data_IF_726166372615
#
_entry.id   IF_726166372615
#
_cell.length_a   1.000
_cell.length_b   1.000
_cell.length_c   1.000
_cell.angle_alpha   90.00
_cell.angle_beta   90.00
_cell.angle_gamma   90.00
#
_symmetry.space_group_name_H-M   'P 1'
#
loop_
_entity.id
_entity.type
_entity.pdbx_description
1 polymer ?
#
# COMPACT_ATOMS: atom_id res chain seq x y z
N UNK A 1 41.96 -12.09 -24.66
CA UNK A 1 40.71 -11.85 -23.77
C UNK A 1 39.70 -11.82 -24.26
N UNK A 2 38.32 -13.27 -24.35
CA UNK A 2 37.67 -13.73 -25.72
C UNK A 2 36.40 -12.54 -25.70
N UNK A 3 36.50 -11.80 -25.71
CA UNK A 3 35.51 -10.91 -25.66
C UNK A 3 33.99 -11.17 -24.65
N UNK A 4 34.26 -12.25 -24.30
CA UNK A 4 32.60 -13.02 -23.51
C UNK A 4 32.46 -12.15 -22.42
N UNK A 5 33.03 -11.44 -21.47
CA UNK A 5 32.67 -10.21 -20.54
C UNK A 5 33.35 -8.79 -20.56
N UNK A 6 32.15 -7.82 -21.01
CA UNK A 6 33.17 -6.50 -21.04
C UNK A 6 32.09 -5.50 -19.69
N UNK A 7 32.98 -5.03 -19.03
CA UNK A 7 32.62 -4.46 -18.17
C UNK A 7 32.49 -2.72 -19.01
N UNK A 8 31.35 -2.36 -18.59
CA UNK A 8 31.16 -0.71 -18.68
C UNK A 8 30.37 0.00 -17.77
N UNK A 9 30.76 1.02 -17.36
CA UNK A 9 30.10 2.06 -16.39
C UNK A 9 29.62 2.80 -17.37
N UNK A 10 28.02 3.20 -16.69
CA UNK A 10 26.85 4.22 -17.24
C UNK A 10 26.76 5.37 -16.39
N UNK A 11 27.43 6.51 -16.52
CA UNK A 11 27.64 7.54 -15.64
C UNK A 11 26.23 8.52 -15.45
N UNK A 12 25.56 8.46 -14.25
CA UNK A 12 24.50 8.79 -14.10
C UNK A 12 22.97 8.03 -14.05
N UNK A 13 23.40 6.30 -14.44
CA UNK A 13 22.16 5.70 -14.36
C UNK A 13 22.28 4.95 -12.83
N UNK A 14 20.81 5.18 -12.36
CA UNK A 14 21.17 4.43 -11.58
C UNK A 14 20.18 3.06 -11.71
N UNK A 15 20.22 1.94 -10.25
CA UNK A 15 19.89 0.70 -10.60
C UNK A 15 18.40 0.37 -11.47
N UNK A 16 17.64 1.00 -11.52
CA UNK A 16 16.44 1.37 -12.57
C UNK A 16 16.62 1.86 -13.97
N UNK A 17 17.29 3.47 -13.93
CA UNK A 17 17.21 3.67 -14.83
C UNK A 17 18.30 3.06 -16.09
N UNK A 18 19.17 2.25 -15.40
CA UNK A 18 19.88 1.27 -16.51
C UNK A 18 18.74 0.44 -17.57
N UNK A 19 17.55 0.37 -17.20
CA UNK A 19 16.49 -0.58 -18.24
C UNK A 19 16.19 0.29 -18.78
N UNK A 20 16.26 1.77 -19.40
CA UNK A 20 15.72 2.59 -19.86
C UNK A 20 16.70 3.50 -20.71
N UNK A 21 18.32 3.29 -20.50
CA UNK A 21 19.28 4.00 -21.01
C UNK A 21 19.69 3.56 -22.34
N UNK A 22 19.21 4.29 -23.23
CA UNK A 22 20.29 4.32 -24.35
C UNK A 22 21.28 3.91 -24.58
N UNK A 23 22.04 4.45 -24.26
CA UNK A 23 23.66 3.60 -23.65
C UNK A 23 23.59 2.33 -23.02
N UNK A 24 23.07 1.59 -22.14
CA UNK A 24 22.53 0.46 -22.14
C UNK A 24 22.27 -0.47 -23.02
N UNK A 25 21.50 -0.03 -23.91
CA UNK A 25 20.84 -0.85 -24.52
C UNK A 25 21.89 -1.00 -25.98
N UNK A 26 22.57 0.44 -26.21
CA UNK A 26 23.56 0.05 -27.12
C UNK A 26 24.40 -0.79 -26.53
N UNK A 27 24.82 -0.25 -25.97
CA UNK A 27 26.18 -1.79 -25.55
C UNK A 27 26.02 -2.92 -25.30
N UNK A 28 24.40 -3.54 -25.05
CA UNK A 28 24.19 -4.86 -24.96
C UNK A 28 24.12 -5.31 -26.55
N UNK A 29 23.22 -4.42 -27.09
CA UNK A 29 23.59 -4.62 -28.74
C UNK A 29 24.71 -4.76 -29.13
N UNK A 30 25.93 -3.91 -28.78
CA UNK A 30 27.29 -3.69 -29.70
C UNK A 30 27.81 -5.33 -28.97
N UNK A 31 27.46 -6.07 -27.75
CA UNK A 31 28.26 -6.57 -27.14
C UNK A 31 27.65 -8.21 -27.95
N UNK A 32 25.93 -7.95 -28.07
CA UNK A 32 25.45 -9.08 -28.55
C UNK A 32 26.04 -9.07 -30.52
N UNK A 33 26.09 -8.52 -31.07
CA UNK A 33 26.69 -8.55 -32.24
C UNK A 33 28.24 -9.17 -32.22
N UNK A 34 29.08 -8.88 -31.75
CA UNK A 34 30.17 -8.97 -31.26
C UNK A 34 30.46 -10.47 -30.82
N UNK A 35 29.65 -11.08 -30.28
CA UNK A 35 29.60 -12.53 -29.16
C UNK A 35 28.72 -13.29 -30.01
N UNK A 36 27.59 -13.13 -30.28
CA UNK A 36 26.77 -14.09 -30.63
C UNK A 36 26.96 -13.60 -31.72
N UNK A 37 26.96 -13.23 -32.50
CA UNK A 37 26.94 -13.05 -34.00
C UNK A 37 25.59 -12.48 -34.87
N UNK A 38 24.79 -11.79 -33.58
CA UNK A 38 23.61 -11.62 -34.23
C UNK A 38 23.43 -10.33 -35.14
N UNK A 39 22.44 -10.38 -36.15
CA UNK A 39 22.01 -9.26 -36.85
C UNK A 39 22.17 -7.90 -36.48
N UNK A 40 22.91 -6.74 -36.23
CA UNK A 40 22.53 -5.01 -36.16
C UNK A 40 21.42 -5.08 -35.75
N UNK A 41 20.91 -4.84 -34.28
CA UNK A 41 19.85 -4.29 -33.86
C UNK A 41 19.54 -2.81 -34.32
N UNK A 42 18.81 -2.32 -35.22
CA UNK A 42 18.55 -0.95 -35.87
C UNK A 42 17.72 0.56 -35.08
N UNK A 43 16.61 -0.05 -34.35
CA UNK A 43 16.06 0.73 -33.42
C UNK A 43 16.47 0.06 -31.79
N UNK A 44 16.55 1.23 -31.03
CA UNK A 44 15.83 1.39 -29.79
C UNK A 44 14.42 1.09 -29.54
N UNK A 45 14.01 0.15 -28.75
CA UNK A 45 12.96 0.10 -28.04
C UNK A 45 12.20 1.25 -27.95
N UNK A 46 11.03 1.58 -28.04
CA UNK A 46 10.09 2.60 -28.04
C UNK A 46 9.57 2.77 -26.67
N UNK A 47 9.93 4.46 -26.16
CA UNK A 47 9.35 4.13 -24.93
C UNK A 47 7.43 4.63 -25.35
N UNK A 48 7.16 4.40 -26.32
CA UNK A 48 5.15 3.99 -26.72
C UNK A 48 4.32 3.70 -25.46
N UNK A 49 4.65 2.20 -25.37
CA UNK A 49 4.40 1.23 -24.82
C UNK A 49 4.12 1.91 -22.81
N UNK A 50 5.58 1.91 -22.58
CA UNK A 50 5.48 2.67 -21.42
C UNK A 50 4.29 3.97 -21.10
N UNK A 51 4.34 5.03 -22.11
CA UNK A 51 3.72 6.23 -21.86
C UNK A 51 2.50 5.66 -22.36
N UNK A 52 1.74 4.53 -22.79
CA UNK A 52 0.27 3.78 -22.84
C UNK A 52 -0.13 3.64 -22.25
N UNK A 53 0.78 2.36 -20.94
CA UNK A 53 0.71 1.96 -19.39
C UNK A 53 -0.18 3.14 -18.57
N UNK A 54 1.33 4.44 -18.59
CA UNK A 54 0.99 5.45 -17.80
C UNK A 54 -0.22 6.17 -18.02
N UNK A 55 -1.28 6.43 -19.15
CA UNK A 55 -1.89 7.10 -19.64
C UNK A 55 -3.34 6.44 -19.42
N UNK A 56 -3.10 5.00 -19.31
CA UNK A 56 -4.06 3.82 -18.55
C UNK A 56 -4.39 3.95 -17.63
N UNK A 57 -3.07 3.85 -16.67
CA UNK A 57 -3.25 4.09 -15.38
C UNK A 57 -3.84 5.14 -14.75
N UNK A 58 -3.28 6.42 -15.50
CA UNK A 58 -4.05 7.96 -15.23
C UNK A 58 -5.54 8.02 -15.11
N UNK A 59 -6.10 7.01 -16.76
CA UNK A 59 -7.15 6.79 -17.17
C UNK A 59 -8.47 6.09 -15.51
N UNK A 60 -7.62 4.91 -15.07
CA UNK A 60 -8.30 4.20 -14.10
C UNK A 60 -8.34 5.16 -12.62
N UNK A 61 -7.49 5.94 -12.41
CA UNK A 61 -7.31 6.95 -11.00
C UNK A 61 -8.49 7.72 -11.51
N UNK A 62 -8.69 8.15 -12.82
CA UNK A 62 -9.63 9.25 -13.11
C UNK A 62 -11.40 8.86 -12.78
N UNK A 63 -11.58 7.30 -13.09
CA UNK A 63 -12.99 6.53 -13.06
C UNK A 63 -13.15 6.23 -11.82
N UNK A 64 -12.25 6.17 -10.57
CA UNK A 64 -12.11 5.01 -9.57
C UNK A 64 -12.48 6.23 -8.36
N UNK A 65 -12.65 7.15 -8.82
CA UNK A 65 -13.58 8.18 -7.65
C UNK A 65 -15.33 8.61 -7.89
N UNK A 66 -15.55 8.51 -9.08
CA UNK A 66 -16.66 8.18 -9.58
C UNK A 66 -17.32 6.41 -9.22
N UNK A 67 -16.50 5.64 -9.37
CA UNK A 67 -16.69 4.55 -9.42
C UNK A 67 -17.31 3.97 -8.03
N UNK A 68 -16.15 4.54 -6.95
CA UNK A 68 -16.67 4.46 -5.64
C UNK A 68 -17.60 5.40 -5.14
N UNK A 69 -18.09 6.31 -5.18
CA UNK A 69 -18.97 7.25 -5.04
C UNK A 69 -20.45 6.12 -5.90
N UNK A 70 -20.17 5.82 -6.60
CA UNK A 70 -21.54 5.14 -6.83
C UNK A 70 -21.89 3.79 -6.41
N UNK A 71 -20.81 2.85 -6.19
CA UNK A 71 -20.59 1.73 -5.51
C UNK A 71 -21.02 1.91 -3.99
N UNK A 72 -20.15 3.04 -3.15
CA UNK A 72 -20.83 3.15 -1.81
C UNK A 72 -22.22 3.40 -1.45
N UNK A 73 -22.83 4.20 -2.74
CA UNK A 73 -24.06 4.83 -2.32
C UNK A 73 -24.03 6.17 -1.36
N UNK A 74 -25.12 6.86 -1.75
CA UNK A 74 -25.13 8.20 -0.64
C UNK A 74 -25.58 7.85 0.57
N UNK A 75 -25.10 8.46 1.65
CA UNK A 75 -25.93 8.87 3.01
C UNK A 75 -27.43 9.34 2.78
N UNK A 76 -28.17 8.69 3.60
CA UNK A 76 -29.15 9.20 4.12
C UNK A 76 -28.78 9.94 5.03
N UNK A 77 -29.35 11.32 4.95
CA UNK A 77 -29.30 12.28 5.51
C UNK A 77 -28.74 12.42 7.09
N UNK A 78 -29.94 11.06 7.57
CA UNK A 78 -30.17 11.28 9.30
C UNK A 78 -28.78 10.15 9.78
N UNK A 79 -28.61 10.62 11.29
CA UNK A 79 -27.59 9.61 11.54
C UNK A 79 -26.10 9.53 11.54
N UNK A 80 -25.44 10.51 11.72
CA UNK A 80 -23.90 10.25 12.64
C UNK A 80 -24.31 11.63 13.38
N UNK A 81 -24.51 10.75 14.84
CA UNK A 81 -23.99 11.54 16.01
C UNK A 81 -22.44 11.16 16.01
N UNK A 82 -22.12 12.40 16.34
CA UNK A 82 -20.17 11.94 16.16
C UNK A 82 -20.04 11.92 17.84
N UNK A 83 -20.10 10.54 17.82
CA UNK A 83 -19.77 9.72 19.48
C UNK A 83 -18.47 9.55 19.09
N UNK A 84 -17.45 10.09 18.86
CA UNK A 84 -16.13 9.76 18.76
C UNK A 84 -15.43 10.63 19.90
N UNK A 85 -14.68 10.10 20.88
CA UNK A 85 -13.59 11.03 21.96
C UNK A 85 -13.39 11.81 20.92
N UNK A 86 -12.49 13.24 21.39
CA UNK A 86 -12.43 14.10 20.23
C UNK A 86 -11.03 14.41 20.98
N UNK A 87 -10.22 13.44 20.64
CA UNK A 87 -8.58 13.26 20.91
C UNK A 87 -7.62 14.28 20.39
N UNK A 88 -6.92 15.25 21.05
CA UNK A 88 -6.19 16.16 20.68
C UNK A 88 -5.09 15.83 19.29
N UNK A 89 -4.59 16.02 18.70
CA UNK A 89 -3.74 15.90 17.34
C UNK A 89 -2.38 15.25 18.19
N UNK A 90 -1.72 16.78 18.89
CA UNK A 90 -0.79 15.92 19.94
C UNK A 90 -0.61 15.07 20.54
N UNK A 91 -1.73 14.45 21.60
CA UNK A 91 -2.13 13.34 22.12
C UNK A 91 -1.99 11.72 21.01
N UNK A 92 -2.81 12.14 19.86
CA UNK A 92 -2.43 11.30 18.95
C UNK A 92 -0.96 11.13 18.38
N UNK A 93 -0.54 11.77 18.13
CA UNK A 93 1.03 11.78 17.27
C UNK A 93 1.88 10.84 18.37
N UNK A 94 1.59 11.54 19.63
CA UNK A 94 2.56 10.76 20.63
C UNK A 94 1.89 9.56 21.24
N UNK A 95 0.48 9.04 21.41
CA UNK A 95 0.30 7.85 21.43
C UNK A 95 0.87 6.81 20.10
N UNK A 96 0.77 7.21 18.71
CA UNK A 96 1.26 6.59 17.53
C UNK A 96 2.35 6.34 17.94
N UNK A 97 2.94 7.31 17.94
CA UNK A 97 4.86 7.69 18.03
C UNK A 97 5.12 6.67 18.96
N UNK A 98 4.68 6.28 20.24
CA UNK A 98 5.16 5.43 21.49
C UNK A 98 5.05 4.15 21.00
N UNK A 99 3.65 3.65 20.93
CA UNK A 99 3.19 2.69 20.12
C UNK A 99 3.99 1.94 18.96
N UNK A 100 4.28 2.53 18.29
CA UNK A 100 5.48 2.05 16.79
C UNK A 100 6.93 1.68 17.45
N UNK A 101 7.25 2.77 17.75
CA UNK A 101 8.48 2.49 18.51
C UNK A 101 8.61 1.14 19.15
N UNK A 102 7.41 1.07 20.35
CA UNK A 102 7.33 -0.37 21.31
C UNK A 102 7.07 -1.60 20.52
N UNK A 103 6.31 -1.19 19.22
CA UNK A 103 5.88 -2.99 18.74
C UNK A 103 7.41 -2.92 17.70
N UNK A 104 8.12 -2.54 17.19
CA UNK A 104 9.71 -2.39 16.89
C UNK A 104 10.35 -3.22 17.54
N UNK A 105 10.54 -2.81 18.88
CA UNK A 105 10.88 -3.47 19.63
C UNK A 105 10.54 -4.40 20.42
N UNK A 106 9.38 -5.12 20.09
CA UNK A 106 8.82 -6.31 20.18
C UNK A 106 9.15 -7.18 18.85
N UNK A 107 8.73 -6.50 18.18
CA UNK A 107 9.20 -7.19 16.97
C UNK A 107 10.84 -7.98 16.64
N UNK A 108 11.49 -6.73 16.88
CA UNK A 108 12.94 -7.51 17.47
C UNK A 108 13.33 -8.69 18.06
N UNK A 109 12.23 -8.80 19.22
CA UNK A 109 12.47 -10.27 19.47
C UNK A 109 11.51 -10.88 19.35
N UNK A 110 10.33 -11.01 18.62
CA UNK A 110 9.72 -11.83 18.50
C UNK A 110 8.57 -11.41 17.39
N UNK A 111 8.96 -12.11 15.91
CA UNK A 111 8.01 -11.70 14.51
C UNK A 111 6.72 -12.95 14.56
N UNK A 112 5.30 -12.79 15.22
CA UNK A 112 4.53 -13.31 15.27
C UNK A 112 3.73 -14.01 14.17
N UNK A 113 3.94 -13.21 12.77
CA UNK A 113 3.26 -13.35 11.12
C UNK A 113 4.26 -14.17 10.40
N UNK A 114 5.86 -14.76 11.03
CA UNK A 114 6.47 -15.46 10.22
C UNK A 114 6.05 -17.15 9.58
N UNK A 115 5.11 -17.20 10.06
CA UNK A 115 4.18 -18.25 9.68
C UNK A 115 3.64 -18.02 8.20
N UNK A 116 2.96 -16.77 8.24
CA UNK A 116 2.27 -16.85 6.48
C UNK A 116 3.61 -16.67 5.43
N UNK A 117 4.52 -16.97 6.03
CA UNK A 117 5.50 -16.85 4.54
C UNK A 117 5.33 -16.25 3.44
N UNK A 118 5.28 -14.90 4.49
CA UNK A 118 4.71 -13.93 2.95
C UNK A 118 6.62 -12.90 3.40
N UNK A 119 7.65 -13.28 2.43
CA UNK A 119 9.24 -12.58 2.58
C UNK A 119 8.81 -11.52 2.89
N UNK A 120 9.24 -10.93 3.64
CA UNK A 120 9.52 -9.85 4.60
C UNK A 120 8.25 -8.86 4.80
N UNK A 121 7.27 -8.98 4.13
CA UNK A 121 5.51 -8.88 3.91
C UNK A 121 4.97 -9.14 5.51
N UNK A 122 5.46 -10.57 6.02
CA UNK A 122 5.21 -10.77 7.53
C UNK A 122 5.62 -9.79 8.60
N UNK A 123 7.12 -9.02 8.31
CA UNK A 123 6.97 -8.43 9.48
C UNK A 123 6.24 -7.16 9.45
N UNK A 124 6.05 -6.22 8.47
CA UNK A 124 5.23 -5.24 8.16
C UNK A 124 3.60 -5.86 8.21
N UNK A 125 3.30 -6.81 8.16
CA UNK A 125 2.17 -7.28 8.32
C UNK A 125 1.76 -7.68 10.14
N UNK A 126 2.72 -7.74 10.81
CA UNK A 126 3.14 -8.14 12.22
C UNK A 126 3.34 -6.72 12.90
N UNK A 127 4.01 -5.87 12.39
CA UNK A 127 3.91 -4.53 12.67
C UNK A 127 2.41 -3.66 13.07
N UNK A 128 1.71 -3.48 11.52
CA UNK A 128 0.76 -3.31 11.47
C UNK A 128 -0.55 -3.93 12.45
N UNK A 129 -0.74 -5.13 12.71
CA UNK A 129 -1.34 -6.15 13.50
C UNK A 129 -0.97 -5.87 14.93
N UNK A 130 0.11 -5.75 15.48
CA UNK A 130 0.69 -5.27 16.54
C UNK A 130 0.22 -3.59 17.05
N UNK A 131 0.21 -2.82 15.73
CA UNK A 131 0.45 -1.69 16.28
C UNK A 131 -1.40 -1.10 16.54
N UNK A 132 -2.11 -1.90 15.37
CA UNK A 132 -3.37 -1.64 15.15
C UNK A 132 -4.22 -2.29 17.01
N UNK A 133 -3.93 -3.48 17.27
CA UNK A 133 -4.45 -4.41 18.57
C UNK A 133 -3.98 -3.45 19.25
N UNK A 134 -2.84 -2.50 19.45
CA UNK A 134 -2.48 -1.64 20.43
C UNK A 134 -3.31 -0.54 20.88
N UNK A 135 -3.48 -0.14 19.47
CA UNK A 135 -4.09 1.36 19.20
C UNK A 135 -6.17 0.95 19.63
N UNK A 136 -6.42 -0.67 19.16
CA UNK A 136 -7.64 -0.79 19.78
C UNK A 136 -7.86 -0.89 21.02
N UNK A 137 -6.81 -1.93 21.97
CA UNK A 137 -7.01 -1.64 23.38
C UNK A 137 -6.94 -0.43 23.84
N UNK A 138 -6.27 0.43 23.36
CA UNK A 138 -5.82 2.11 24.38
C UNK A 138 -7.36 2.70 23.98
N UNK A 139 -8.25 2.61 23.16
CA UNK A 139 -9.45 3.44 22.56
C UNK A 139 -10.44 2.09 22.23
N UNK A 140 -10.66 1.42 22.83
CA UNK A 140 -11.40 0.69 22.33
C UNK A 140 -13.25 0.73 23.04
N UNK A 141 -13.64 2.02 23.35
CA UNK A 141 -14.60 2.37 23.54
C UNK A 141 -15.25 3.17 22.30
N UNK A 142 -13.87 4.14 21.70
CA UNK A 142 -14.15 4.53 20.27
C UNK A 142 -14.62 4.01 19.13
N UNK A 143 -13.51 2.53 19.48
CA UNK A 143 -13.85 1.50 18.26
C UNK A 143 -14.98 0.71 18.47
N UNK A 144 -15.05 0.37 19.57
CA UNK A 144 -16.70 -0.53 19.96
C UNK A 144 -17.64 -0.01 19.27
N UNK A 145 -18.07 1.80 19.97
CA UNK A 145 -18.96 2.42 19.08
C UNK A 145 -18.96 2.05 17.06
N UNK A 146 -18.05 1.85 16.04
CA UNK A 146 -17.67 1.79 14.90
C UNK A 146 -18.42 0.35 14.28
N UNK A 147 -18.16 -0.40 15.53
CA UNK A 147 -19.05 -1.69 14.91
C UNK A 147 -20.36 -2.07 14.89
N UNK A 148 -21.22 -0.84 15.16
CA UNK A 148 -22.47 -0.64 15.04
C UNK A 148 -22.79 -0.60 13.60
N UNK A 149 -21.83 -0.73 12.46
CA UNK A 149 -22.18 -0.58 11.20
C UNK A 149 -23.09 -1.29 10.50
N UNK A 150 -23.83 -0.69 9.69
CA UNK A 150 -25.28 -1.44 8.64
C UNK A 150 -24.04 -2.64 8.17
N UNK A 151 -24.66 -3.83 7.49
CA UNK A 151 -24.35 -4.71 6.88
C UNK A 151 -23.91 -4.07 5.34
N UNK A 152 -25.19 -3.49 5.04
CA UNK A 152 -25.32 -3.32 3.49
C UNK A 152 -23.93 -1.98 3.19
N UNK A 153 -23.40 -0.95 4.55
CA UNK A 153 -22.48 -0.65 4.06
C UNK A 153 -20.67 -1.44 3.59
N UNK A 154 -20.85 -2.55 4.58
CA UNK A 154 -19.75 -3.04 4.41
C UNK A 154 -19.76 -3.71 2.97
N UNK A 155 -20.84 -4.33 3.25
CA UNK A 155 -20.93 -5.04 1.26
C UNK A 155 -20.58 -4.64 0.50
N UNK A 156 -20.76 -3.15 0.40
CA UNK A 156 -20.50 -2.09 -0.86
C UNK A 156 -19.28 -1.98 -0.73
N UNK A 157 -18.71 -1.64 0.47
CA UNK A 157 -17.07 -0.83 0.64
C UNK A 157 -16.33 -2.71 -0.11
N UNK A 158 -16.49 -3.37 0.49
CA UNK A 158 -15.98 -4.69 0.68
C UNK A 158 -16.15 -4.82 -1.46
N UNK A 159 -17.36 -4.76 -1.70
CA UNK A 159 -17.41 -5.18 -3.25
C UNK A 159 -16.52 -4.34 -3.65
N UNK A 160 -16.12 -2.77 -3.85
CA UNK A 160 -15.35 -1.69 -4.45
C UNK A 160 -14.27 -1.49 -3.94
N UNK A 161 -13.60 -2.39 -2.77
CA UNK A 161 -12.47 -2.81 -2.85
C UNK A 161 -11.94 -3.75 -3.56
N UNK A 162 -12.36 -4.82 -3.46
CA UNK A 162 -12.00 -6.18 -4.45
C UNK A 162 -12.74 -5.77 -6.04
N UNK A 163 -13.11 -4.75 -6.49
CA UNK A 163 -13.48 -4.84 -8.42
C UNK A 163 -12.40 -3.67 -8.16
N UNK A 164 -12.32 -2.89 -7.06
CA UNK A 164 -10.48 -2.10 -7.36
C UNK A 164 -9.34 -2.70 -7.17
N UNK A 165 -9.37 -3.63 -7.03
CA UNK A 165 -7.96 -4.30 -6.73
C UNK A 165 -8.05 -5.73 -8.19
N UNK A 166 -9.05 -5.73 -7.90
CA UNK A 166 -8.80 -7.00 -9.99
C UNK A 166 -8.76 -5.96 -10.62
N UNK A 167 -9.33 -4.53 -11.02
CA UNK A 167 -8.68 -3.97 -11.69
C UNK A 167 -8.13 -3.54 -12.26
N UNK A 168 -7.46 -2.74 -10.85
CA UNK A 168 -5.55 -2.32 -11.12
C UNK A 168 -4.82 -3.52 -11.27
N UNK A 169 -5.06 -4.54 -10.81
CA UNK A 169 -3.91 -5.89 -10.92
C UNK A 169 -3.94 -6.28 -11.58
N UNK A 170 -5.47 -6.51 -12.70
CA UNK A 170 -5.47 -6.62 -14.20
C UNK A 170 -4.56 -6.06 -15.16
N UNK A 171 -4.72 -4.36 -14.84
CA UNK A 171 -4.51 -3.79 -15.65
C UNK A 171 -2.84 -3.20 -16.13
N UNK A 172 -1.85 -3.89 -14.61
CA UNK A 172 -0.85 -3.85 -14.25
C UNK A 172 -0.50 -5.17 -14.97
N UNK A 173 -1.31 -6.36 -14.88
CA UNK A 173 -0.72 -7.48 -15.21
C UNK A 173 -0.37 -7.63 -17.06
N UNK A 174 -1.74 -6.76 -17.72
CA UNK A 174 -1.56 -6.72 -18.92
C UNK A 174 -0.87 -5.94 -19.72
N UNK A 175 0.03 -4.90 -18.92
CA UNK A 175 0.31 -3.98 -19.37
C UNK A 175 2.10 -3.44 -18.79
N UNK A 176 2.43 -3.82 -17.53
CA UNK A 176 3.59 -3.23 -17.02
C UNK A 176 4.27 -4.72 -16.09
N UNK A 177 3.69 -5.32 -15.57
CA UNK A 177 4.05 -6.43 -14.11
C UNK A 177 3.24 -7.22 -14.34
N UNK A 178 3.69 -8.51 -13.82
CA UNK A 178 2.82 -9.53 -13.59
C UNK A 178 1.99 -9.72 -12.24
N UNK A 179 1.13 -8.47 -11.63
CA UNK A 179 0.58 -8.29 -10.81
C UNK A 179 -0.55 -8.91 -10.73
N UNK A 180 -1.22 -10.25 -11.20
CA UNK A 180 -2.25 -10.95 -11.09
C UNK A 180 -2.15 -12.20 -9.86
N UNK A 181 -2.95 -12.14 -9.12
CA UNK A 181 -2.78 -12.67 -7.83
C UNK A 181 -2.75 -14.53 -8.23
N UNK A 182 -1.72 -14.87 -8.08
CA UNK A 182 -1.58 -16.57 -8.48
C UNK A 182 -2.84 -17.24 -7.34
N UNK A 183 -2.68 -18.28 -7.56
CA UNK A 183 -3.66 -19.61 -6.47
C UNK A 183 -3.15 -19.18 -5.13
N UNK A 184 -1.27 -19.31 -4.77
CA UNK A 184 -0.74 -19.17 -4.08
C UNK A 184 -0.68 -18.05 -3.16
N UNK A 185 -1.19 -16.77 -3.92
CA UNK A 185 -1.16 -15.46 -3.31
C UNK A 185 -2.87 -15.99 -2.70
N UNK A 186 -3.62 -15.86 -3.53
CA UNK A 186 -5.28 -16.02 -3.66
C UNK A 186 -5.54 -16.92 -1.57
N UNK A 187 -4.54 -17.59 -1.71
CA UNK A 187 -4.96 -18.45 -0.28
C UNK A 187 -4.48 -17.35 1.02
N UNK A 188 -3.41 -17.29 1.00
CA UNK A 188 -3.35 -15.85 1.59
C UNK A 188 -3.91 -14.66 1.79
N UNK A 189 -4.62 -14.16 1.05
CA UNK A 189 -5.28 -13.11 1.15
C UNK A 189 -6.13 -12.77 1.78
N UNK A 190 -6.94 -14.20 2.91
CA UNK A 190 -8.41 -13.93 3.49
C UNK A 190 -7.34 -13.95 5.03
N UNK A 191 -6.56 -14.23 4.94
CA UNK A 191 -5.76 -14.14 6.15
C UNK A 191 -4.91 -13.02 6.54
N UNK A 192 -4.40 -12.39 5.09
CA UNK A 192 -3.68 -10.82 5.69
C UNK A 192 -4.89 -10.12 5.93
N UNK A 193 -6.35 -9.92 4.86
CA UNK A 193 -6.81 -9.24 5.50
C UNK A 193 -7.33 -9.27 6.79
N UNK A 194 -7.25 -10.23 7.63
CA UNK A 194 -7.45 -10.19 8.93
C UNK A 194 -6.80 -9.64 9.67
N UNK A 195 -5.58 -9.77 9.16
CA UNK A 195 -4.36 -9.51 9.98
C UNK A 195 -4.08 -7.74 10.11
N UNK A 196 -4.65 -7.27 8.88
CA UNK A 196 -4.32 -5.72 8.57
C UNK A 196 -6.09 -5.16 8.85
N UNK A 197 -7.06 -5.57 8.93
CA UNK A 197 -7.90 -5.52 9.63
C UNK A 197 -7.92 -3.95 10.75
N UNK A 198 -7.31 -4.60 11.93
CA UNK A 198 -7.29 -4.24 13.12
C UNK A 198 -6.74 -2.93 12.88
N UNK A 199 -5.56 -2.56 12.34
CA UNK A 199 -4.96 -1.30 11.98
C UNK A 199 -5.80 -0.48 11.23
N UNK A 200 -6.35 -0.58 10.25
CA UNK A 200 -6.94 -0.01 9.43
C UNK A 200 -8.68 0.77 10.33
N UNK A 201 -8.61 -0.03 11.29
CA UNK A 201 -10.19 0.18 12.00
C UNK A 201 -9.74 1.04 13.01
N UNK A 202 -8.23 1.02 13.46
CA UNK A 202 -7.52 2.20 14.12
C UNK A 202 -7.57 3.28 13.75
N UNK A 203 -6.97 3.23 12.38
CA UNK A 203 -6.86 4.28 12.08
C UNK A 203 -8.24 5.11 12.01
N UNK A 204 -9.27 4.20 11.04
CA UNK A 204 -10.43 5.22 10.80
C UNK A 204 -11.38 5.50 12.14
N UNK A 205 -10.91 5.18 13.19
CA UNK A 205 -11.64 5.15 14.29
C UNK A 205 -11.17 6.39 14.90
N UNK A 206 -9.97 6.48 15.09
CA UNK A 206 -8.99 7.43 15.25
C UNK A 206 -8.86 9.06 14.77
N UNK A 207 -9.06 8.87 13.28
CA UNK A 207 -9.05 9.96 12.60
C UNK A 207 -10.29 10.51 12.57
N UNK A 208 -11.53 10.22 13.14
CA UNK A 208 -13.10 10.71 13.20
C UNK A 208 -13.76 10.62 11.99
N UNK A 209 -14.37 11.18 11.90
CA UNK A 209 -15.87 11.55 10.94
C UNK A 209 -15.29 12.57 9.83
N UNK A 210 -15.65 12.08 8.39
CA UNK A 210 -15.28 12.74 7.44
C UNK A 210 -16.01 14.31 7.34
N UNK A 211 -15.68 15.18 8.00
CA UNK A 211 -16.51 16.20 7.64
C UNK A 211 -15.95 17.46 6.58
N UNK A 212 -17.48 17.81 5.83
CA UNK A 212 -17.11 18.10 4.80
C UNK A 212 -16.23 19.66 4.76
N UNK A 213 -15.22 19.98 4.03
CA UNK A 213 -14.39 20.79 4.08
C UNK A 213 -12.79 20.86 4.74
N UNK A 214 -12.76 19.68 5.51
CA UNK A 214 -11.66 19.44 6.22
C UNK A 214 -10.77 18.28 5.67
N UNK A 215 -11.20 17.50 4.65
CA UNK A 215 -10.51 16.56 3.72
C UNK A 215 -9.19 16.71 3.67
N UNK A 216 -8.51 17.63 3.24
CA UNK A 216 -6.95 17.88 3.31
C UNK A 216 -6.10 17.70 4.53
N UNK A 217 -6.72 18.15 5.21
CA UNK A 217 -6.51 17.84 6.94
C UNK A 217 -6.46 16.09 7.52
N UNK A 218 -7.69 15.95 6.94
CA UNK A 218 -7.91 13.93 7.45
C UNK A 218 -6.72 13.58 6.68
N UNK A 219 -6.50 13.73 5.32
CA UNK A 219 -5.39 12.73 4.43
C UNK A 219 -4.26 13.35 5.20
N UNK A 220 -3.69 14.34 5.20
CA UNK A 220 -2.44 15.01 6.10
C UNK A 220 -2.25 14.54 7.35
N UNK A 221 -3.37 14.18 8.03
CA UNK A 221 -3.14 13.72 9.57
C UNK A 221 -3.05 12.15 9.18
N UNK A 222 -3.76 11.50 8.32
CA UNK A 222 -3.32 10.45 8.08
C UNK A 222 -1.97 9.81 7.71
N UNK A 223 -1.37 10.54 6.34
CA UNK A 223 -0.20 10.50 6.54
C UNK A 223 0.72 10.42 7.18
N UNK A 224 0.68 11.57 7.95
CA UNK A 224 1.65 11.77 8.73
C UNK A 224 1.68 10.89 10.30
N UNK A 225 0.81 10.37 10.59
CA UNK A 225 0.58 8.83 11.10
C UNK A 225 1.21 7.85 10.27
N UNK A 226 1.01 7.38 9.17
CA UNK A 226 1.89 6.46 8.25
C UNK A 226 3.13 6.88 7.84
N UNK A 227 3.58 8.19 7.74
CA UNK A 227 5.00 8.64 7.92
C UNK A 227 5.65 8.55 9.25
N UNK A 228 4.86 8.43 10.57
CA UNK A 228 5.26 7.92 11.77
C UNK A 228 5.61 6.40 12.05
N UNK A 229 4.66 5.65 11.48
CA UNK A 229 4.97 4.21 11.48
C UNK A 229 6.25 4.22 10.49
N UNK A 230 6.40 4.49 9.75
CA UNK A 230 7.68 4.27 8.42
C UNK A 230 8.64 4.29 9.37
N UNK A 231 8.80 5.77 9.94
CA UNK A 231 9.96 6.09 10.46
C UNK A 231 10.19 5.41 11.83
N UNK A 232 9.58 5.05 12.02
CA UNK A 232 10.07 3.24 13.09
C UNK A 232 10.51 2.71 12.70
N UNK A 233 10.10 1.69 11.52
CA UNK A 233 10.44 0.97 10.81
C UNK A 233 11.56 0.89 10.25
N UNK A 234 12.36 2.37 9.62
CA UNK A 234 13.63 2.38 9.31
C UNK A 234 14.01 2.45 10.39
N UNK A 235 14.00 3.28 11.38
CA UNK A 235 14.69 3.15 12.58
C UNK A 235 15.03 1.43 13.03
N UNK A 236 14.26 0.70 13.13
CA UNK A 236 14.51 -0.48 13.29
C UNK A 236 15.67 -1.30 12.20
N UNK A 237 15.85 -0.79 11.11
CA UNK A 237 16.31 -1.55 10.41
C UNK A 237 17.76 -0.07 10.41
N UNK A 238 17.88 1.05 10.32
CA UNK A 238 19.18 0.99 10.29
C UNK A 238 20.07 1.37 12.00
N UNK A 239 18.98 1.58 13.22
CA UNK A 239 19.77 1.33 14.16
C UNK A 239 19.81 0.45 14.92
N UNK A 240 18.55 -0.25 14.75
CA UNK A 240 18.52 -2.01 15.47
C UNK A 240 19.19 -2.73 14.83
N UNK A 241 19.49 -2.88 13.48
CA UNK A 241 20.01 -3.74 12.11
C UNK A 241 18.96 -5.00 12.41
N UNK A 242 17.82 -5.01 12.44
CA UNK A 242 17.06 -6.05 12.48
C UNK A 242 15.71 -5.57 11.92
N UNK A 243 15.85 -4.76 10.80
CA UNK A 243 14.82 -3.91 10.19
C UNK A 243 14.98 -5.00 8.59
N UNK A 244 14.09 -4.94 7.89
CA UNK A 244 14.11 -5.66 6.21
C UNK A 244 14.04 -4.50 5.36
N UNK A 245 15.25 -4.55 4.94
CA UNK A 245 16.02 -2.99 3.56
C UNK A 245 14.59 -3.44 2.65
N UNK A 246 14.22 -4.46 2.69
CA UNK A 246 13.08 -4.09 1.27
C UNK A 246 11.83 -3.03 1.52
N UNK A 247 11.70 -3.00 2.82
CA UNK A 247 10.61 -2.18 3.40
C UNK A 247 11.18 -0.49 2.76
N UNK A 248 12.36 -0.17 3.28
CA UNK A 248 13.39 0.94 2.62
C UNK A 248 13.73 1.19 0.77
N UNK A 249 13.79 -0.09 0.44
CA UNK A 249 13.73 0.00 -0.92
C UNK A 249 12.46 0.41 -1.64
N UNK A 250 11.22 -0.39 -0.98
CA UNK A 250 9.89 -0.09 -1.40
C UNK A 250 9.48 1.33 -0.46
N UNK A 251 9.78 2.11 -0.20
CA UNK A 251 9.53 3.16 0.50
C UNK A 251 8.53 4.20 -0.47
N UNK A 252 8.91 4.78 -2.04
CA UNK A 252 8.62 5.42 -2.99
C UNK A 252 6.94 4.55 -3.33
N UNK A 253 6.93 3.42 -3.66
CA UNK A 253 5.73 2.41 -3.56
C UNK A 253 4.84 2.93 -2.45
N UNK A 254 5.31 2.20 -1.45
CA UNK A 254 4.35 2.47 0.06
C UNK A 254 3.66 4.04 0.16
N UNK A 255 4.84 4.76 -0.15
CA UNK A 255 4.24 6.53 0.32
C UNK A 255 3.31 6.46 -1.49
N UNK A 256 3.44 6.17 -2.30
CA UNK A 256 2.20 6.17 -3.44
C UNK A 256 0.88 6.00 -3.14
N UNK A 257 1.44 4.47 -3.17
CA UNK A 257 0.34 3.31 -2.39
C UNK A 257 -0.86 4.59 -1.20
N UNK A 258 -0.40 4.58 -0.27
CA UNK A 258 -0.35 4.95 0.85
C UNK A 258 -1.03 6.38 0.40
N UNK A 259 -0.87 7.34 -0.23
CA UNK A 259 -1.77 8.41 -0.77
C UNK A 259 -3.00 7.97 -1.50
N UNK A 260 -2.78 7.13 -2.36
CA UNK A 260 -4.01 6.49 -3.17
C UNK A 260 -4.74 5.93 -2.34
N UNK A 261 -4.66 4.77 -1.52
CA UNK A 261 -5.61 4.24 -1.03
C UNK A 261 -6.31 5.13 0.15
N UNK A 262 -5.58 6.40 0.61
CA UNK A 262 -6.12 6.87 2.11
C UNK A 262 -6.93 7.74 1.18
N UNK A 263 -7.02 8.23 -0.20
CA UNK A 263 -8.07 9.08 -1.05
C UNK A 263 -9.07 8.34 -1.67
N UNK A 264 -8.93 6.87 -1.82
CA UNK A 264 -10.15 5.73 -2.06
C UNK A 264 -10.88 5.74 -0.59
N UNK A 265 -10.05 5.21 0.68
CA UNK A 265 -10.56 5.28 1.78
C UNK A 265 -11.62 6.55 2.59
N UNK A 266 -10.62 7.69 2.14
CA UNK A 266 -11.50 9.02 2.43
C UNK A 266 -12.71 9.07 1.23
N UNK A 267 -13.03 9.08 0.00
CA UNK A 267 -14.45 8.70 -0.54
C UNK A 267 -15.04 8.14 0.49
N UNK A 268 -14.44 6.60 0.78
CA UNK A 268 -15.92 5.49 1.15
C UNK A 268 -16.71 5.78 2.63
N UNK A 269 -15.55 6.76 3.01
CA UNK A 269 -15.57 7.46 4.89
C UNK A 269 -16.95 8.14 4.41
N UNK A 270 -16.74 9.37 3.27
CA UNK A 270 -17.47 10.47 3.35
C UNK A 270 -18.77 9.73 2.61
N UNK A 271 -19.29 8.72 1.61
CA UNK A 271 -20.26 8.12 1.53
C UNK A 271 -21.24 7.32 2.10
N UNK A 272 -20.41 6.70 2.60
CA UNK A 272 -20.91 5.18 3.67
C UNK A 272 -20.88 5.68 5.61
N UNK A 273 -20.03 7.10 5.48
CA UNK A 273 -19.84 7.07 7.28
C UNK A 273 -19.57 5.82 7.91
N UNK A 274 -19.40 5.32 7.61
CA UNK A 274 -19.04 4.00 9.00
C UNK A 274 -17.42 3.67 8.50
N UNK A 275 -16.94 3.65 9.61
CA UNK A 275 -15.34 3.57 9.89
C UNK A 275 -15.00 2.22 9.36
N UNK A 276 -16.16 0.86 10.35
CA UNK A 276 -15.77 -0.27 10.00
C UNK A 276 -15.87 -0.95 8.29
N UNK A 277 -16.29 -0.15 7.32
CA UNK A 277 -16.54 -0.20 6.28
C UNK A 277 -15.40 0.51 5.71
N UNK A 278 -14.90 1.27 5.96
CA UNK A 278 -14.20 2.20 5.13
C UNK A 278 -12.90 1.31 4.89
N UNK A 279 -12.00 1.02 6.97
CA UNK A 279 -11.29 0.06 7.23
C UNK A 279 -11.23 -1.28 6.56
N UNK A 280 -12.38 -1.90 6.36
CA UNK A 280 -12.29 -3.15 5.00
C UNK A 280 -12.14 -2.65 3.86
N UNK A 281 -12.08 -1.72 3.37
CA UNK A 281 -11.80 -1.37 1.90
C UNK A 281 -10.08 -0.84 1.84
N UNK A 282 -10.08 -0.12 2.78
CA UNK A 282 -8.36 0.01 3.29
C UNK A 282 -7.57 -1.97 3.69
N UNK A 283 -8.32 -2.44 4.24
CA UNK A 283 -7.54 -3.61 4.16
C UNK A 283 -7.72 -4.78 3.30
N UNK A 284 -8.93 -4.38 2.10
CA UNK A 284 -8.46 -5.35 0.95
C UNK A 284 -7.77 -4.57 0.25
N UNK A 285 -7.50 -3.78 -0.01
CA UNK A 285 -6.44 -2.90 -0.65
C UNK A 285 -4.86 -3.07 -0.40
N UNK A 286 -4.69 -3.30 0.79
CA UNK A 286 -3.31 -3.20 1.78
C UNK A 286 -3.20 -5.08 1.16
N UNK A 287 -4.16 -5.69 1.37
CA UNK A 287 -3.58 -6.75 1.58
C UNK A 287 -3.36 -7.71 0.16
N UNK A 288 -3.86 -7.16 -1.05
CA UNK A 288 -3.70 -7.00 -2.33
C UNK A 288 -2.39 -6.38 -3.04
N UNK A 289 -2.19 -4.99 -2.22
CA UNK A 289 -0.66 -4.74 -2.49
C UNK A 289 0.59 -5.29 -2.06
N UNK A 290 0.23 -5.90 -1.08
CA UNK A 290 1.13 -6.90 0.40
C UNK A 290 1.30 -8.06 -1.37
N UNK A 291 0.74 -8.63 -1.04
CA UNK A 291 0.85 -10.00 -1.88
C UNK A 291 1.18 -9.90 -3.43
N UNK A 292 1.00 -8.65 -4.09
CA UNK A 292 1.70 -7.81 -5.38
C UNK A 292 2.91 -8.21 -5.55
N UNK A 293 3.58 -7.36 -4.61
CA UNK A 293 5.03 -6.75 -4.57
C UNK A 293 5.76 -7.70 -3.69
N UNK A 294 5.68 -8.53 -2.28
CA UNK A 294 6.37 -8.99 -1.07
C UNK A 294 5.96 -10.34 -1.95
N UNK A 295 7.24 -10.86 -2.54
CA UNK A 295 7.28 -12.71 -2.96
C UNK A 295 6.73 -13.60 -1.80
N UNK A 296 6.62 -14.60 -2.12
CA UNK A 296 5.79 -15.69 -1.42
C UNK A 296 6.74 -16.48 -1.48
N UNK A 297 6.99 -17.21 0.06
CA UNK A 297 8.00 -18.48 0.43
C UNK A 297 7.24 -19.57 1.02
#
# INVERSE_FOLDING_TARGET
RDGSSKYVEMPGATHVSVLFSAATVHASQEWSVQILHLIPATRLPSHGPLLGALAGFLGLLLITGPFLREAAGRKATEEIIATGAIITDRRLFLEWAASSLLIVVILQLWNPLKVIRVFQGDYLASFLLLLGMALIAAHWNSVRASFASSPRRILTAAFAGMALLLLVTAWLDLTFYEAWLSAAKWMRFPFLLLVLLPYHLAEETLLGSARPGKKWRRLALALSLRLISWGAIMGAVFVLHSGQILMGLLAVYLALFSLLQRSGMDIVREETGSAAATALFGAILQAGFCLVIFPIT
#
